data_IF_629121379303
#
_entry.id   IF_629121379303
#
_cell.length_a   1.000
_cell.length_b   1.000
_cell.length_c   1.000
_cell.angle_alpha   90.00
_cell.angle_beta   90.00
_cell.angle_gamma   90.00
#
_symmetry.space_group_name_H-M   'P 1'
#
loop_
_entity.id
_entity.type
_entity.pdbx_description
1 polymer ?
#
# COMPACT_ATOMS: atom_id res chain seq x y z
N UNK A 1 -59.52 -29.24 -19.74
CA UNK A 1 -57.97 -29.66 -20.44
C UNK A 1 -57.41 -28.78 -21.50
N UNK A 2 -56.22 -28.27 -20.52
CA UNK A 2 -55.09 -27.01 -21.03
C UNK A 2 -54.97 -27.24 -22.97
N UNK A 3 -55.41 -26.12 -23.66
CA UNK A 3 -54.46 -25.61 -25.21
C UNK A 3 -54.04 -24.12 -24.72
N UNK A 4 -53.27 -23.31 -24.19
CA UNK A 4 -53.47 -22.07 -24.10
C UNK A 4 -51.63 -22.11 -24.69
N UNK A 5 -51.39 -21.38 -25.75
CA UNK A 5 -50.28 -20.69 -26.99
C UNK A 5 -49.19 -20.94 -25.84
N UNK A 6 -47.92 -21.23 -26.22
CA UNK A 6 -46.65 -21.48 -25.79
C UNK A 6 -46.16 -20.39 -27.01
N UNK A 7 -46.03 -19.24 -26.63
CA UNK A 7 -45.27 -17.79 -26.92
C UNK A 7 -43.62 -18.00 -27.23
N UNK A 8 -43.32 -18.00 -28.28
CA UNK A 8 -41.66 -17.96 -28.53
C UNK A 8 -40.76 -16.94 -27.51
N UNK A 9 -40.02 -17.30 -27.02
CA UNK A 9 -39.11 -16.62 -26.77
C UNK A 9 -37.52 -16.71 -26.99
N UNK A 10 -36.88 -15.75 -27.73
CA UNK A 10 -36.19 -16.02 -28.32
C UNK A 10 -35.13 -15.55 -27.29
N UNK A 11 -34.02 -16.06 -26.63
CA UNK A 11 -33.01 -15.79 -25.96
C UNK A 11 -31.53 -15.21 -26.78
N UNK A 12 -30.96 -14.52 -26.78
CA UNK A 12 -30.53 -13.29 -26.90
C UNK A 12 -29.19 -13.81 -25.86
N UNK A 13 -27.90 -14.87 -26.50
CA UNK A 13 -27.28 -14.70 -25.68
C UNK A 13 -25.94 -13.34 -25.88
N UNK A 14 -25.88 -12.39 -24.93
CA UNK A 14 -25.17 -11.53 -24.22
C UNK A 14 -23.69 -12.48 -24.16
N UNK A 15 -22.47 -12.21 -25.07
CA UNK A 15 -21.40 -12.51 -25.16
C UNK A 15 -20.77 -11.66 -23.89
N UNK A 16 -20.53 -11.67 -22.34
CA UNK A 16 -19.90 -11.23 -21.72
C UNK A 16 -18.31 -11.47 -21.98
N UNK A 17 -17.82 -10.18 -22.61
CA UNK A 17 -16.21 -10.28 -22.27
C UNK A 17 -15.37 -10.66 -21.29
N UNK A 18 -14.61 -11.63 -20.75
CA UNK A 18 -14.09 -12.05 -19.50
C UNK A 18 -13.72 -10.64 -18.90
N UNK A 19 -13.85 -10.38 -17.44
CA UNK A 19 -13.43 -9.26 -16.75
C UNK A 19 -12.14 -9.56 -16.63
N UNK A 20 -10.74 -9.00 -17.03
CA UNK A 20 -9.82 -9.98 -16.02
C UNK A 20 -9.59 -9.39 -15.30
N UNK A 21 -9.73 -10.50 -14.27
CA UNK A 21 -9.26 -10.14 -12.96
C UNK A 21 -7.73 -9.96 -12.68
N UNK A 22 -7.34 -8.67 -12.95
CA UNK A 22 -5.51 -8.37 -12.83
C UNK A 22 -5.29 -8.59 -11.32
N UNK A 23 -4.61 -9.68 -11.02
CA UNK A 23 -4.44 -9.94 -10.00
C UNK A 23 -3.41 -9.15 -9.66
N UNK A 24 -3.60 -8.05 -8.29
CA UNK A 24 -2.49 -6.45 -7.78
C UNK A 24 -1.77 -7.54 -7.70
N UNK A 25 -0.47 -7.37 -7.77
CA UNK A 25 0.91 -8.29 -7.10
C UNK A 25 0.94 -7.47 -6.13
N UNK A 26 0.52 -8.53 -4.73
CA UNK A 26 0.99 -7.85 -3.59
C UNK A 26 2.24 -7.35 -2.92
N UNK A 27 2.82 -6.14 -2.61
CA UNK A 27 4.08 -5.47 -2.27
C UNK A 27 3.69 -5.39 -0.46
N UNK A 28 4.24 -6.15 0.20
CA UNK A 28 4.56 -5.98 1.07
C UNK A 28 5.22 -4.76 2.02
N UNK A 29 6.29 -4.35 1.59
CA UNK A 29 6.55 -2.72 1.53
C UNK A 29 5.40 -2.12 1.35
N UNK A 30 5.17 -1.87 0.07
CA UNK A 30 4.34 -0.91 -0.11
C UNK A 30 2.98 -0.86 1.06
N UNK A 31 2.54 -2.18 1.22
CA UNK A 31 1.49 -2.19 2.50
C UNK A 31 2.08 -1.48 3.63
N UNK A 32 3.34 -1.81 4.21
CA UNK A 32 4.21 -1.05 5.58
C UNK A 32 4.09 0.62 5.22
N UNK A 33 4.31 0.57 3.84
CA UNK A 33 4.54 2.81 3.73
C UNK A 33 2.90 3.16 3.65
N UNK A 34 2.07 2.68 3.47
CA UNK A 34 0.34 2.86 3.32
C UNK A 34 0.29 3.19 4.69
N UNK A 35 0.29 1.67 5.79
CA UNK A 35 0.12 2.03 6.88
C UNK A 35 1.18 2.88 8.25
N UNK A 36 2.40 3.39 7.35
CA UNK A 36 2.84 4.62 7.83
C UNK A 36 2.32 6.03 7.93
N UNK A 37 2.00 6.24 6.35
CA UNK A 37 1.34 7.32 5.93
C UNK A 37 0.39 7.13 6.91
N UNK A 38 -0.55 6.68 6.95
CA UNK A 38 -2.05 6.40 7.36
C UNK A 38 -2.07 6.80 9.26
N UNK A 39 -0.89 6.16 9.57
CA UNK A 39 -0.50 6.45 11.17
C UNK A 39 -0.21 7.94 11.36
N UNK A 40 0.83 8.55 10.17
CA UNK A 40 1.39 9.68 10.47
C UNK A 40 -0.18 10.82 10.64
N UNK A 41 -0.62 10.59 9.03
CA UNK A 41 -1.67 11.27 9.15
C UNK A 41 -3.07 11.54 10.32
N UNK A 42 -2.91 10.17 11.13
CA UNK A 42 -3.81 10.26 11.99
C UNK A 42 -2.93 11.02 13.29
N UNK A 43 -2.19 10.28 13.66
CA UNK A 43 -1.03 11.66 14.30
C UNK A 43 -1.16 13.19 14.37
N UNK A 44 -1.37 13.72 13.05
CA UNK A 44 -1.27 14.49 12.69
C UNK A 44 -2.70 15.72 13.13
N UNK A 45 -3.69 14.44 12.98
CA UNK A 45 -5.21 14.99 12.92
C UNK A 45 -5.55 15.03 14.86
N UNK A 46 -4.96 14.16 15.23
CA UNK A 46 -5.68 13.81 16.78
C UNK A 46 -4.61 13.65 17.96
N UNK A 47 -2.88 13.97 17.51
CA UNK A 47 -2.34 13.69 18.65
C UNK A 47 -2.64 14.88 19.65
N UNK A 48 -2.75 14.20 21.21
CA UNK A 48 -2.90 15.64 22.18
C UNK A 48 -1.09 16.30 21.99
N UNK A 49 -2.15 17.59 22.37
CA UNK A 49 -0.93 18.41 22.45
C UNK A 49 0.41 18.50 23.54
N UNK A 50 -0.24 17.31 24.75
CA UNK A 50 0.73 17.51 26.01
C UNK A 50 2.06 16.44 25.43
N UNK A 51 3.01 16.71 25.96
CA UNK A 51 4.32 15.92 25.26
C UNK A 51 3.91 14.38 25.84
N UNK A 52 3.45 13.75 26.50
CA UNK A 52 3.11 12.05 27.21
C UNK A 52 2.10 11.47 26.56
N UNK A 53 0.75 12.44 25.88
CA UNK A 53 -0.20 11.95 25.61
C UNK A 53 0.47 11.99 23.83
N UNK A 54 1.26 12.74 23.34
CA UNK A 54 1.84 12.52 22.05
C UNK A 54 2.70 11.73 21.71
N UNK A 55 3.65 10.98 22.66
CA UNK A 55 4.30 9.97 22.99
C UNK A 55 3.24 8.73 22.87
N UNK A 56 2.64 8.75 23.58
CA UNK A 56 1.35 7.22 23.57
C UNK A 56 0.65 7.17 22.55
N UNK A 57 0.44 8.39 21.66
CA UNK A 57 -0.36 8.36 20.91
C UNK A 57 0.71 8.13 19.35
N UNK A 58 2.05 8.44 19.80
CA UNK A 58 2.55 7.71 18.64
C UNK A 58 2.89 6.17 18.52
N UNK A 59 2.96 5.27 19.60
CA UNK A 59 3.27 4.19 19.82
C UNK A 59 2.14 3.66 19.27
N UNK A 60 0.77 4.13 19.52
CA UNK A 60 -0.74 3.39 18.67
C UNK A 60 -0.58 3.84 17.68
N UNK A 61 0.00 5.19 17.02
CA UNK A 61 -0.33 5.06 15.37
C UNK A 61 0.71 4.85 14.30
N UNK A 62 2.09 6.16 14.23
CA UNK A 62 2.89 5.54 13.36
C UNK A 62 4.01 5.21 13.56
N UNK A 63 4.19 5.06 15.17
CA UNK A 63 5.46 4.37 15.37
C UNK A 63 5.46 2.92 15.10
N UNK A 64 4.44 1.50 15.20
CA UNK A 64 4.64 0.51 15.06
C UNK A 64 5.45 0.40 13.66
N UNK A 65 4.30 0.96 12.25
CA UNK A 65 4.63 0.79 11.30
C UNK A 65 6.39 1.35 10.54
N UNK A 66 6.53 2.55 11.42
CA UNK A 66 8.34 3.27 11.44
C UNK A 66 9.15 2.74 11.92
N UNK A 67 8.93 1.65 12.75
CA UNK A 67 9.60 0.94 13.15
C UNK A 67 9.87 -0.35 12.21
N UNK A 68 9.04 -0.85 12.17
CA UNK A 68 8.92 -1.82 10.42
C UNK A 68 10.03 -1.11 9.18
N UNK A 69 9.72 -0.25 9.30
CA UNK A 69 10.81 0.41 7.96
C UNK A 69 11.69 0.25 8.13
N UNK A 70 11.88 0.65 9.97
CA UNK A 70 13.46 0.83 10.08
C UNK A 70 14.24 -0.47 10.39
N UNK A 71 13.36 -1.76 9.88
CA UNK A 71 14.19 -2.96 10.20
C UNK A 71 14.33 -3.74 8.87
N UNK A 72 13.30 -3.12 7.70
CA UNK A 72 13.09 -3.39 6.46
C UNK A 72 14.42 -4.09 5.61
N UNK A 73 14.53 -5.02 5.22
CA UNK A 73 15.34 -5.60 4.37
C UNK A 73 15.37 -6.54 3.37
N UNK A 74 14.03 -6.47 2.75
CA UNK A 74 13.74 -7.13 1.61
C UNK A 74 13.45 -6.41 0.15
N UNK A 75 13.53 -6.55 -1.03
CA UNK A 75 13.22 -5.53 -1.96
C UNK A 75 11.84 -5.11 -1.90
N UNK A 76 11.84 -4.33 -2.86
CA UNK A 76 10.07 -3.75 -3.12
C UNK A 76 9.68 -4.90 -4.35
N UNK A 77 8.76 -5.44 -4.40
CA UNK A 77 8.16 -6.40 -5.07
C UNK A 77 7.47 -6.20 -6.04
N UNK A 78 6.97 -4.72 -6.40
CA UNK A 78 6.51 -4.07 -7.11
C UNK A 78 7.00 -2.73 -7.72
N UNK A 79 6.65 -1.96 -9.08
CA UNK A 79 6.95 -0.61 -9.31
C UNK A 79 6.47 0.06 -8.31
N UNK A 80 5.13 -0.19 -7.79
CA UNK A 80 4.32 0.95 -7.26
C UNK A 80 5.01 0.90 -5.83
N UNK A 81 5.72 -0.31 -5.27
CA UNK A 81 6.25 -0.47 -4.01
C UNK A 81 7.65 0.26 -4.13
N UNK A 82 8.04 0.13 -5.43
CA UNK A 82 9.43 0.89 -5.11
C UNK A 82 8.92 2.52 -5.71
N UNK A 83 8.29 2.78 -6.10
CA UNK A 83 8.62 4.09 -6.08
C UNK A 83 7.64 5.05 -5.24
N UNK A 84 6.51 4.20 -4.51
CA UNK A 84 6.36 5.02 -3.21
C UNK A 84 7.36 5.42 -1.93
N UNK A 85 8.24 3.71 -1.96
CA UNK A 85 9.53 3.93 -1.34
C UNK A 85 10.41 4.64 -1.46
N UNK A 86 10.90 5.03 -2.60
CA UNK A 86 11.54 6.60 -3.39
C UNK A 86 10.99 7.93 -2.42
N UNK A 87 9.74 8.03 -2.57
CA UNK A 87 9.42 8.88 -2.55
C UNK A 87 9.21 9.31 -1.36
N UNK A 88 9.15 7.93 -0.35
CA UNK A 88 9.07 8.63 1.37
C UNK A 88 10.71 8.72 1.76
N UNK A 89 11.25 8.22 1.13
CA UNK A 89 13.10 8.08 1.21
C UNK A 89 13.49 9.51 1.71
N UNK A 90 12.92 10.21 0.28
CA UNK A 90 12.89 12.00 0.12
C UNK A 90 12.03 12.98 0.43
N UNK A 91 11.03 13.03 1.60
CA UNK A 91 10.04 13.13 2.16
C UNK A 91 10.26 13.87 2.76
N UNK A 92 10.92 15.49 3.15
CA UNK A 92 10.93 15.85 4.25
C UNK A 92 10.26 16.07 5.44
N UNK A 93 8.77 16.10 4.80
CA UNK A 93 8.05 16.49 5.67
C UNK A 93 6.88 15.31 6.49
N UNK A 94 7.80 13.96 6.41
CA UNK A 94 7.02 12.42 6.76
C UNK A 94 8.33 12.25 7.98
N UNK A 95 9.42 13.33 8.18
CA UNK A 95 10.21 12.59 9.33
C UNK A 95 10.97 11.46 8.98
N UNK A 96 11.28 10.71 8.33
CA UNK A 96 11.73 9.38 7.26
C UNK A 96 13.30 10.15 7.38
N UNK A 97 13.68 10.67 6.30
CA UNK A 97 15.12 11.30 6.39
C UNK A 97 15.82 11.27 7.47
N UNK A 98 16.60 10.76 7.47
CA UNK A 98 18.07 10.92 8.38
C UNK A 98 17.57 9.90 9.45
N UNK A 99 16.61 8.70 9.44
CA UNK A 99 15.95 7.82 9.62
C UNK A 99 17.14 6.64 8.90
N UNK A 100 17.09 4.99 10.21
CA UNK A 100 17.60 3.85 9.54
C UNK A 100 16.53 3.40 8.04
N UNK A 101 15.07 4.14 8.13
CA UNK A 101 14.11 3.60 7.30
C UNK A 101 14.68 4.59 5.95
N UNK A 102 15.34 5.43 5.83
CA UNK A 102 15.49 6.07 4.56
C UNK A 102 17.05 5.22 3.93
N UNK A 103 17.24 4.31 4.50
CA UNK A 103 18.48 3.89 3.82
C UNK A 103 18.11 2.24 3.60
N UNK A 104 17.01 1.62 4.29
CA UNK A 104 16.04 0.84 3.93
C UNK A 104 15.63 0.68 2.73
N UNK A 105 14.37 2.17 2.61
CA UNK A 105 13.78 2.35 1.74
C UNK A 105 14.43 2.19 0.28
N UNK A 106 15.86 2.47 0.20
CA UNK A 106 16.88 3.40 -0.86
C UNK A 106 16.97 1.71 -1.34
N UNK A 107 17.66 0.90 -0.68
CA UNK A 107 18.07 -0.42 -0.69
C UNK A 107 17.01 -1.27 -1.46
N UNK A 108 15.11 -1.37 -1.01
CA UNK A 108 14.28 -1.95 -1.23
C UNK A 108 13.99 -1.58 -2.63
N UNK A 109 14.44 -0.20 -2.75
CA UNK A 109 14.38 0.15 -4.57
C UNK A 109 15.74 0.01 -5.24
N UNK A 110 16.41 -0.78 -4.84
CA UNK A 110 17.65 -0.74 -5.59
C UNK A 110 17.37 -2.68 -6.11
N UNK A 111 16.73 -3.31 -5.31
CA UNK A 111 16.87 -4.63 -5.35
C UNK A 111 15.55 -4.71 -5.91
N UNK A 112 14.43 -4.36 -5.89
CA UNK A 112 13.75 -4.10 -6.80
C UNK A 112 14.22 -4.23 -8.72
N UNK A 113 14.73 -2.62 -8.68
CA UNK A 113 15.28 -2.44 -10.11
C UNK A 113 16.62 -3.54 -10.73
N UNK A 114 16.78 -4.29 -9.58
CA UNK A 114 17.74 -5.25 -9.91
C UNK A 114 17.22 -6.92 -10.77
N UNK A 115 15.95 -6.90 -10.18
CA UNK A 115 15.14 -7.46 -10.89
C UNK A 115 14.49 -7.32 -12.34
N UNK A 116 14.82 -6.32 -12.74
CA UNK A 116 14.44 -5.35 -14.21
C UNK A 116 15.57 -6.07 -15.48
N UNK A 117 15.10 -6.38 -16.66
CA UNK A 117 15.17 -7.12 -17.51
C UNK A 117 16.74 -5.40 -17.69
N UNK A 118 17.81 -5.92 -18.67
CA UNK A 118 18.33 -4.95 -18.91
C UNK A 118 18.18 -4.35 -20.53
#
# INVERSE_FOLDING_TARGET
>A
MKRRDILRGAIAFSVSAPATIGIVAYDPLLSAIRDYQDGLEKWLKFSPEDNEGAMAYTDESYGPPLALLQEWDQPAYTRDGAIAALKLAFDDDTGVRGMPAEGRLIQAVIGYLETLPA
#
